data_IF_645319496135
#
_entry.id   IF_645319496135
#
_cell.length_a   1.000
_cell.length_b   1.000
_cell.length_c   1.000
_cell.angle_alpha   90.00
_cell.angle_beta   90.00
_cell.angle_gamma   90.00
#
_symmetry.space_group_name_H-M   'P 1'
#
loop_
_entity.id
_entity.type
_entity.pdbx_description
1 polymer ?
#
# COMPACT_ATOMS: atom_id res chain seq x y z
N UNK A 1 14.14 10.12 5.51
CA UNK A 1 13.69 10.22 4.42
C UNK A 1 13.81 11.43 3.46
N UNK A 2 13.48 11.23 2.24
CA UNK A 2 13.76 12.05 0.92
C UNK A 2 13.00 13.24 0.62
N UNK A 3 13.35 14.79 0.94
CA UNK A 3 12.63 15.39 0.83
C UNK A 3 12.71 16.55 -0.64
N UNK A 4 11.85 16.94 -0.97
CA UNK A 4 12.03 17.59 -2.54
C UNK A 4 11.16 19.31 -2.28
N UNK A 5 12.13 20.05 -2.36
CA UNK A 5 11.95 21.60 -2.28
C UNK A 5 11.76 21.91 -3.56
N UNK A 6 10.59 22.37 -4.04
CA UNK A 6 10.13 23.30 -5.22
C UNK A 6 9.62 24.48 -5.49
N UNK A 7 10.74 25.27 -5.66
CA UNK A 7 10.54 27.05 -5.62
C UNK A 7 10.91 27.56 -6.47
N UNK A 8 10.69 28.44 -7.90
CA UNK A 8 11.65 29.07 -8.60
C UNK A 8 12.28 29.98 -8.08
N UNK A 9 12.13 30.38 -6.91
CA UNK A 9 12.87 31.44 -6.19
C UNK A 9 14.63 30.76 -5.85
N UNK A 10 15.66 30.58 -6.14
CA UNK A 10 16.47 29.99 -5.69
C UNK A 10 16.48 30.25 -3.96
N UNK A 11 16.95 31.44 -3.57
CA UNK A 11 17.09 31.86 -2.25
C UNK A 11 16.40 31.42 -1.48
N UNK A 12 14.94 31.11 -1.41
CA UNK A 12 13.72 30.85 -1.12
C UNK A 12 14.51 29.18 -0.84
N UNK A 13 14.59 28.55 -1.58
CA UNK A 13 15.24 26.76 -1.60
C UNK A 13 16.51 27.09 -0.42
N UNK A 14 17.42 27.98 -0.78
CA UNK A 14 19.05 28.13 0.57
C UNK A 14 18.61 28.33 1.80
N UNK A 15 17.81 29.78 1.67
CA UNK A 15 16.99 30.23 3.00
C UNK A 15 16.31 28.79 3.81
N UNK A 16 15.42 27.90 3.32
CA UNK A 16 14.95 26.90 4.12
C UNK A 16 16.05 25.75 4.47
N UNK A 17 17.06 25.25 3.54
CA UNK A 17 17.92 24.60 4.06
C UNK A 17 18.78 24.82 4.99
N UNK A 18 19.46 26.62 5.01
CA UNK A 18 20.25 27.31 5.47
C UNK A 18 19.37 26.91 7.11
N UNK A 19 18.37 27.44 7.62
CA UNK A 19 17.27 27.91 8.70
C UNK A 19 16.95 27.15 9.40
N UNK A 20 16.82 25.52 8.55
CA UNK A 20 15.76 24.36 9.35
C UNK A 20 16.47 23.53 9.95
N UNK A 21 16.67 22.87 11.26
CA UNK A 21 17.94 22.50 11.88
C UNK A 21 17.41 20.68 11.48
N UNK A 22 17.75 20.09 10.21
CA UNK A 22 17.73 19.07 9.69
C UNK A 22 18.34 17.44 10.59
N UNK A 23 18.98 18.38 11.59
CA UNK A 23 19.51 17.29 12.66
C UNK A 23 18.14 16.40 13.58
N UNK A 24 16.90 17.53 13.74
CA UNK A 24 15.81 17.30 14.59
C UNK A 24 14.94 17.05 13.75
N UNK A 25 15.13 16.39 12.33
CA UNK A 25 13.97 15.63 11.58
C UNK A 25 14.63 14.71 10.85
N UNK A 26 13.92 13.49 10.30
CA UNK A 26 13.92 12.04 9.75
C UNK A 26 14.32 12.61 8.49
N UNK A 27 14.81 13.81 7.95
CA UNK A 27 15.15 13.91 6.62
C UNK A 27 16.60 13.56 6.50
N UNK A 28 16.88 12.56 5.68
CA UNK A 28 18.34 12.27 5.49
C UNK A 28 19.18 12.77 3.79
N UNK A 29 17.88 13.05 3.08
CA UNK A 29 18.18 13.51 1.84
C UNK A 29 17.68 14.50 1.24
N UNK A 30 17.59 15.51 0.75
CA UNK A 30 17.52 17.16 0.04
C UNK A 30 17.54 17.26 -1.24
N UNK A 31 16.41 17.60 -2.04
CA UNK A 31 16.38 17.14 -3.58
C UNK A 31 15.81 19.00 -3.86
N UNK A 32 16.05 19.62 -4.09
CA UNK A 32 15.96 20.73 -4.85
C UNK A 32 15.19 20.77 -6.45
N UNK A 33 14.05 21.38 -6.99
CA UNK A 33 13.70 21.79 -8.43
C UNK A 33 12.68 23.25 -8.30
N UNK A 34 13.51 24.11 -9.59
CA UNK A 34 13.20 25.04 -9.79
C UNK A 34 11.89 25.28 -10.80
N UNK A 35 11.16 24.09 -11.10
CA UNK A 35 10.50 23.80 -12.24
C UNK A 35 9.41 22.77 -12.02
N UNK A 36 8.24 22.67 -12.32
CA UNK A 36 7.26 21.43 -12.78
C UNK A 36 8.30 20.19 -13.22
N UNK A 37 8.49 20.82 -14.20
CA UNK A 37 9.30 19.13 -14.86
C UNK A 37 10.55 18.89 -14.47
N UNK A 38 11.23 19.83 -13.49
CA UNK A 38 12.42 18.88 -12.83
C UNK A 38 11.66 18.13 -11.47
N UNK A 39 10.86 18.87 -11.06
CA UNK A 39 10.44 18.03 -10.33
C UNK A 39 9.64 16.66 -10.40
N UNK A 40 9.15 16.46 -11.26
CA UNK A 40 8.74 15.66 -12.10
C UNK A 40 9.49 14.11 -12.28
N UNK A 41 10.89 14.97 -13.28
CA UNK A 41 12.08 14.19 -13.38
C UNK A 41 12.33 13.50 -12.26
N UNK A 42 12.67 14.07 -10.63
CA UNK A 42 13.38 14.13 -9.41
C UNK A 42 12.47 12.53 -9.27
N UNK A 43 10.96 13.12 -9.23
CA UNK A 43 10.16 11.74 -7.94
C UNK A 43 9.82 10.85 -8.90
N UNK A 44 9.99 10.64 -10.29
CA UNK A 44 9.80 9.59 -10.98
C UNK A 44 11.54 8.53 -11.41
N UNK A 45 12.64 9.35 -10.48
CA UNK A 45 13.70 9.01 -10.69
C UNK A 45 13.56 8.39 -8.91
N UNK A 46 13.47 9.02 -8.42
CA UNK A 46 13.52 8.73 -6.84
C UNK A 46 12.48 8.96 -6.16
N UNK A 47 12.31 7.55 -5.33
CA UNK A 47 10.91 7.92 -3.82
C UNK A 47 11.17 8.62 -3.28
N UNK A 48 10.26 9.51 -3.23
CA UNK A 48 10.09 11.27 -2.43
C UNK A 48 9.50 10.52 -1.12
N UNK A 49 9.86 11.42 -0.26
CA UNK A 49 8.84 11.16 0.70
C UNK A 49 7.88 12.19 1.22
N UNK A 50 8.49 13.84 0.78
CA UNK A 50 7.81 14.40 1.27
C UNK A 50 8.21 15.45 0.10
N UNK A 51 7.23 16.65 0.03
CA UNK A 51 7.46 17.97 -0.98
C UNK A 51 6.64 18.80 -0.26
N UNK A 52 7.97 19.99 -0.69
CA UNK A 52 7.52 21.31 -0.07
C UNK A 52 7.61 22.12 -1.03
N UNK A 53 6.76 22.89 -1.57
CA UNK A 53 6.44 23.44 -2.82
C UNK A 53 5.93 24.88 -2.78
N UNK A 54 6.48 25.84 -4.02
CA UNK A 54 5.51 27.11 -3.68
C UNK A 54 4.16 26.67 -4.56
N UNK A 55 3.23 27.33 -4.46
CA UNK A 55 2.23 27.45 -4.92
C UNK A 55 2.02 28.12 -6.61
N UNK A 56 2.95 29.04 -6.53
CA UNK A 56 3.01 29.88 -7.67
C UNK A 56 3.94 29.78 -8.25
N UNK A 57 4.19 29.34 -9.63
CA UNK A 57 5.67 29.62 -9.98
C UNK A 57 5.17 29.21 -11.57
N UNK A 58 6.54 30.00 -12.62
CA UNK A 58 5.77 30.11 -13.81
C UNK A 58 6.02 28.58 -14.93
N UNK A 59 4.80 28.76 -15.50
CA UNK A 59 4.41 28.02 -16.30
C UNK A 59 2.95 27.02 -15.80
N UNK A 60 3.35 26.89 -14.38
CA UNK A 60 2.49 25.84 -13.99
C UNK A 60 2.49 26.00 -12.69
N UNK A 61 1.37 25.48 -11.71
CA UNK A 61 1.24 25.76 -10.34
C UNK A 61 1.91 24.62 -9.30
N UNK A 62 2.10 24.87 -7.76
CA UNK A 62 2.30 23.86 -7.08
C UNK A 62 1.51 22.80 -7.00
N UNK A 63 0.03 23.09 -7.44
CA UNK A 63 -1.06 22.63 -7.32
C UNK A 63 -0.96 21.52 -8.63
N UNK A 64 -0.67 21.79 -9.70
CA UNK A 64 -0.90 21.20 -10.77
C UNK A 64 0.06 19.91 -10.60
N UNK A 65 1.51 20.34 -10.11
CA UNK A 65 2.80 19.18 -9.50
C UNK A 65 1.84 18.27 -8.70
N UNK A 66 1.33 18.57 -7.63
CA UNK A 66 0.85 17.86 -6.48
C UNK A 66 -0.47 16.58 -7.44
N UNK A 67 -1.84 17.06 -7.97
CA UNK A 67 -2.28 16.78 -8.86
C UNK A 67 -1.75 15.85 -9.82
N UNK A 68 -1.05 15.65 -10.46
CA UNK A 68 -0.02 14.92 -11.11
C UNK A 68 0.32 13.80 -10.46
N UNK A 69 1.11 14.22 -9.26
CA UNK A 69 1.59 13.44 -8.08
C UNK A 69 0.73 12.41 -8.03
N UNK A 70 -0.31 12.90 -7.51
CA UNK A 70 -1.84 11.97 -6.97
C UNK A 70 -2.61 11.16 -8.42
N UNK A 71 -2.26 11.22 -8.93
CA UNK A 71 -2.78 10.66 -10.63
C UNK A 71 -1.66 9.79 -11.12
N UNK A 72 -0.61 9.87 -10.62
CA UNK A 72 0.70 9.09 -10.30
C UNK A 72 0.43 8.00 -9.63
N UNK A 73 -0.39 8.13 -8.76
CA UNK A 73 -0.51 7.35 -7.23
C UNK A 73 0.81 7.33 -6.61
N UNK A 74 1.85 8.17 -6.60
CA UNK A 74 2.66 8.78 -5.62
C UNK A 74 2.19 8.94 -4.22
N UNK A 75 2.75 8.01 -2.99
CA UNK A 75 2.01 8.55 -1.84
C UNK A 75 3.44 9.30 -1.43
N UNK A 76 3.21 10.17 -1.57
CA UNK A 76 4.28 11.27 -1.10
C UNK A 76 3.10 12.82 -0.41
N UNK A 77 3.77 12.97 1.00
CA UNK A 77 3.42 14.16 1.94
C UNK A 77 3.52 15.82 1.37
N UNK A 78 2.50 16.48 1.12
CA UNK A 78 2.86 17.51 0.60
C UNK A 78 2.95 18.69 2.07
N UNK A 79 3.59 19.98 1.90
CA UNK A 79 3.80 21.27 2.26
C UNK A 79 3.41 22.04 1.32
N UNK A 80 2.73 23.34 1.37
CA UNK A 80 2.52 24.08 0.02
C UNK A 80 3.19 25.95 0.75
N UNK A 81 4.10 26.35 0.37
CA UNK A 81 4.35 27.20 0.36
C UNK A 81 3.82 28.76 -0.22
N UNK A 82 3.21 29.49 -0.09
CA UNK A 82 2.46 31.08 -0.98
C UNK A 82 3.04 32.03 -0.01
N UNK A 83 3.24 33.01 -1.02
CA UNK A 83 3.22 34.55 -0.87
C UNK A 83 1.75 34.75 -0.97
N UNK A 84 0.81 34.52 -1.25
CA UNK A 84 -0.89 34.81 -1.05
C UNK A 84 -1.98 33.93 -0.36
N UNK A 85 -2.54 34.91 0.45
CA UNK A 85 -3.62 34.43 1.71
C UNK A 85 -4.51 34.38 1.36
N UNK A 86 -4.75 33.73 -0.02
CA UNK A 86 -6.55 33.37 -0.33
C UNK A 86 -7.11 32.48 -0.45
N UNK A 87 -8.38 32.17 0.26
CA UNK A 87 -9.24 31.23 0.17
C UNK A 87 -9.29 29.84 -0.16
N UNK A 88 -9.42 30.38 -1.54
CA UNK A 88 -9.35 29.32 -2.83
C UNK A 88 -8.26 28.29 -2.78
N UNK A 89 -6.99 28.87 -2.24
CA UNK A 89 -5.60 27.90 -2.23
C UNK A 89 -5.82 27.11 -1.15
N UNK A 90 -6.07 27.88 0.04
CA UNK A 90 -6.11 26.90 1.10
C UNK A 90 -7.03 25.66 1.05
N UNK A 91 -8.42 26.10 0.05
CA UNK A 91 -9.33 25.05 0.09
C UNK A 91 -8.48 23.89 -0.61
N UNK A 92 -8.16 24.60 -1.64
CA UNK A 92 -7.70 23.73 -2.85
C UNK A 92 -6.29 22.57 -2.11
N UNK A 93 -5.65 23.35 -1.33
CA UNK A 93 -4.45 22.20 -0.49
C UNK A 93 -5.51 21.31 0.54
N UNK A 94 -6.51 21.72 0.81
CA UNK A 94 -7.25 20.60 1.59
C UNK A 94 -7.78 19.93 0.72
N UNK A 95 -7.96 19.97 -0.73
CA UNK A 95 -8.72 18.76 -1.53
C UNK A 95 -7.29 17.78 -2.03
N UNK A 96 -6.01 18.87 -2.14
CA UNK A 96 -5.11 17.46 -2.57
C UNK A 96 -4.34 16.97 -1.46
N UNK A 97 -4.88 16.78 -0.67
CA UNK A 97 -4.67 16.11 1.12
C UNK A 97 -3.34 16.59 1.29
N UNK A 98 -3.07 17.95 1.34
CA UNK A 98 -1.88 18.42 1.74
C UNK A 98 -1.76 19.01 3.09
N UNK A 99 -0.11 18.33 3.74
CA UNK A 99 -0.22 18.46 5.73
C UNK A 99 -0.45 19.60 5.86
N UNK A 100 0.04 20.32 5.16
CA UNK A 100 0.18 22.18 5.60
C UNK A 100 0.13 22.74 4.88
N UNK A 101 -0.55 24.44 4.75
CA UNK A 101 0.05 25.26 4.05
C UNK A 101 0.26 26.61 4.56
N UNK A 102 1.14 27.08 4.59
CA UNK A 102 1.94 28.10 5.26
C UNK A 102 2.18 29.33 3.88
N UNK A 103 2.11 30.49 4.81
CA UNK A 103 2.35 31.68 3.75
C UNK A 103 3.97 32.09 4.26
N UNK A 104 4.24 32.76 3.10
CA UNK A 104 5.60 33.41 3.20
C UNK A 104 5.09 35.04 3.40
N UNK A 105 6.31 35.44 4.35
CA UNK A 105 7.48 35.35 4.30
C UNK A 105 7.45 33.83 5.10
N UNK A 106 8.47 32.94 4.97
CA UNK A 106 8.69 31.55 6.38
C UNK A 106 8.88 31.99 7.52
N UNK A 107 7.59 31.47 8.14
CA UNK A 107 8.10 30.87 9.78
C UNK A 107 8.71 29.91 9.67
N UNK A 108 9.86 29.49 9.99
CA UNK A 108 10.62 28.66 10.44
C UNK A 108 10.36 27.29 10.98
N UNK A 109 10.18 27.98 12.27
CA UNK A 109 9.52 27.03 13.27
C UNK A 109 8.17 26.56 13.14
N UNK A 110 7.32 27.09 12.12
CA UNK A 110 5.92 26.43 11.92
C UNK A 110 6.41 25.66 10.53
N UNK A 111 7.28 25.81 9.53
CA UNK A 111 7.69 25.18 8.75
C UNK A 111 8.21 23.72 8.98
N UNK A 112 9.06 23.89 10.56
CA UNK A 112 9.85 22.64 10.97
C UNK A 112 8.69 21.45 11.84
N UNK A 113 7.54 22.17 12.65
CA UNK A 113 6.61 21.57 12.73
C UNK A 113 5.60 21.15 11.41
N UNK A 114 5.23 21.61 10.23
CA UNK A 114 5.14 20.97 9.46
C UNK A 114 5.41 20.16 8.86
N UNK A 115 6.91 20.01 8.75
CA UNK A 115 7.86 18.74 8.49
C UNK A 115 7.62 17.75 9.24
N UNK A 116 7.80 18.10 10.46
CA UNK A 116 7.64 16.23 11.56
C UNK A 116 6.32 16.15 11.47
N UNK A 117 5.12 16.88 11.06
CA UNK A 117 3.31 16.20 10.85
C UNK A 117 3.70 15.44 9.54
N UNK A 118 4.57 16.01 8.86
CA UNK A 118 4.55 15.11 7.43
C UNK A 118 5.34 13.46 7.44
N UNK A 119 6.83 13.92 8.59
CA UNK A 119 7.05 12.75 8.54
C UNK A 119 6.14 11.67 9.56
N UNK A 120 5.54 12.08 10.55
CA UNK A 120 4.34 11.52 11.51
C UNK A 120 3.42 10.48 10.03
N UNK A 121 3.27 11.13 9.04
CA UNK A 121 2.29 10.85 8.59
C UNK A 121 2.78 10.01 7.70
N UNK A 122 4.41 9.90 6.89
CA UNK A 122 4.84 8.72 6.06
C UNK A 122 5.39 7.87 7.13
N UNK A 123 5.41 7.77 8.03
CA UNK A 123 5.80 6.61 9.30
C UNK A 123 4.80 5.70 9.34
N UNK A 124 3.23 6.48 9.43
CA UNK A 124 2.02 6.31 9.65
C UNK A 124 1.73 5.44 8.40
N UNK A 125 1.76 5.84 7.22
CA UNK A 125 1.51 5.48 5.97
C UNK A 125 2.42 3.68 5.54
N UNK A 126 3.73 4.11 6.08
CA UNK A 126 4.27 2.87 6.00
C UNK A 126 4.47 1.61 6.97
N UNK A 127 4.08 2.32 8.03
CA UNK A 127 3.47 1.25 9.38
C UNK A 127 1.84 0.31 8.71
N UNK A 128 1.03 0.92 8.01
CA UNK A 128 -0.13 0.10 7.58
C UNK A 128 0.20 -0.71 6.05
N UNK A 129 1.05 -0.22 5.42
CA UNK A 129 1.93 -0.75 4.35
C UNK A 129 2.51 -2.04 4.36
N UNK A 130 3.19 -2.07 5.62
CA UNK A 130 3.67 -3.24 6.47
C UNK A 130 3.00 -4.48 7.35
N UNK A 131 1.81 -3.75 7.63
CA UNK A 131 0.45 -4.77 8.20
C UNK A 131 0.08 -5.42 7.49
N UNK A 132 0.00 -4.43 5.96
CA UNK A 132 -1.52 -5.15 5.43
C UNK A 132 -0.28 -6.63 4.51
N UNK A 133 0.88 -6.02 4.56
CA UNK A 133 1.37 -7.29 3.70
C UNK A 133 2.21 -7.96 4.48
N UNK A 134 2.41 -7.89 5.59
CA UNK A 134 2.27 -9.20 6.76
C UNK A 134 0.89 -9.84 6.54
N UNK A 135 -0.04 -9.34 6.91
CA UNK A 135 -1.86 -10.03 6.34
C UNK A 135 -1.82 -10.60 5.28
N UNK A 136 -1.37 -10.58 4.13
CA UNK A 136 -1.28 -11.19 2.79
C UNK A 136 -0.51 -12.05 2.81
N UNK A 137 0.53 -11.72 3.81
CA UNK A 137 1.77 -12.85 3.71
C UNK A 137 0.74 -14.49 4.47
N UNK A 138 0.67 -13.81 5.25
CA UNK A 138 0.06 -14.93 6.38
C UNK A 138 -1.26 -15.16 5.70
N UNK A 139 -1.95 -14.92 5.06
CA UNK A 139 -3.09 -15.14 4.25
C UNK A 139 -2.91 -16.05 3.36
N UNK A 140 -1.47 -16.27 2.81
CA UNK A 140 -0.85 -17.13 1.46
C UNK A 140 -0.30 -18.38 2.01
N UNK A 141 0.36 -17.84 3.33
CA UNK A 141 0.78 -19.17 3.95
C UNK A 141 -0.36 -20.02 4.99
N UNK A 142 -1.45 -19.23 5.56
CA UNK A 142 -2.48 -19.85 5.63
C UNK A 142 -3.05 -20.92 5.19
N UNK A 143 -3.21 -20.42 3.60
CA UNK A 143 -3.83 -21.49 2.60
C UNK A 143 -2.86 -22.46 2.08
N UNK A 144 -1.85 -22.35 2.36
CA UNK A 144 -0.63 -23.50 2.18
C UNK A 144 -0.69 -24.71 3.19
N UNK A 145 -0.81 -24.25 4.27
CA UNK A 145 -0.64 -24.99 5.84
C UNK A 145 -1.90 -26.04 6.03
N UNK A 146 -2.86 -24.97 5.32
CA UNK A 146 -4.31 -26.22 5.42
C UNK A 146 -4.15 -26.72 3.96
N UNK A 147 -3.75 -26.94 3.09
CA UNK A 147 -3.90 -27.83 2.03
C UNK A 147 -2.73 -28.81 2.73
N UNK A 148 -1.60 -28.51 3.20
CA UNK A 148 -0.58 -29.85 4.16
C UNK A 148 -1.90 -30.62 4.81
N UNK A 149 -2.26 -29.76 5.84
CA UNK A 149 -3.32 -30.70 6.55
C UNK A 149 -3.95 -31.22 5.94
N UNK A 150 -4.98 -30.86 5.36
CA UNK A 150 -6.02 -31.97 4.64
C UNK A 150 -5.06 -33.23 3.55
N UNK A 151 -3.74 -32.70 2.87
CA UNK A 151 -2.98 -33.98 2.07
C UNK A 151 -2.42 -34.70 3.09
N UNK A 152 -1.90 -34.32 4.43
CA UNK A 152 -1.65 -35.68 5.35
C UNK A 152 -2.49 -36.45 6.08
N UNK A 153 -4.00 -35.78 6.08
CA UNK A 153 -5.04 -36.54 6.71
C UNK A 153 -5.12 -37.81 5.29
N UNK A 154 -5.56 -36.98 4.57
CA UNK A 154 -6.35 -37.76 3.51
C UNK A 154 -5.13 -39.00 2.75
N UNK A 155 -3.69 -38.54 3.06
CA UNK A 155 -2.96 -39.96 2.53
C UNK A 155 -2.53 -40.92 4.04
N UNK A 156 -3.35 -40.57 4.91
CA UNK A 156 -3.07 -41.22 6.61
C UNK A 156 -1.63 -41.36 7.04
N UNK A 157 -1.27 -40.11 7.09
CA UNK A 157 -0.01 -39.54 7.74
C UNK A 157 -0.01 -38.53 8.97
N UNK A 158 -1.61 -38.52 8.90
CA UNK A 158 -1.85 -37.77 9.81
C UNK A 158 -2.81 -38.53 11.03
N UNK A 159 -2.97 -38.77 12.45
CA UNK A 159 -4.46 -38.98 13.15
C UNK A 159 -5.16 -38.07 13.21
N UNK A 160 -6.48 -38.45 13.09
CA UNK A 160 -7.86 -37.75 13.70
C UNK A 160 -7.20 -36.52 14.55
N UNK A 161 -6.65 -36.68 15.52
CA UNK A 161 -6.61 -35.98 17.20
C UNK A 161 -5.41 -34.75 16.31
N UNK A 162 -4.26 -35.38 15.81
CA UNK A 162 -3.31 -34.45 15.15
C UNK A 162 -3.84 -33.65 14.86
N UNK A 163 -5.01 -34.01 13.37
CA UNK A 163 -5.88 -33.04 12.68
C UNK A 163 -6.85 -32.34 13.27
N UNK A 164 -7.46 -32.66 14.41
CA UNK A 164 -8.15 -31.81 15.09
C UNK A 164 -7.37 -30.56 15.95
N UNK A 165 -6.47 -31.15 16.34
CA UNK A 165 -5.26 -30.47 17.25
C UNK A 165 -4.75 -29.18 16.16
N UNK A 166 -4.53 -29.28 14.72
CA UNK A 166 -4.12 -28.55 13.86
C UNK A 166 -4.67 -27.52 13.02
N UNK A 167 -6.29 -27.79 12.77
CA UNK A 167 -7.40 -27.28 12.40
C UNK A 167 -7.85 -26.39 13.56
N UNK A 168 -7.96 -26.74 15.13
CA UNK A 168 -8.13 -25.87 15.80
C UNK A 168 -7.36 -24.89 16.13
N UNK A 169 -5.79 -25.15 15.87
CA UNK A 169 -4.76 -23.63 15.62
C UNK A 169 -4.84 -22.57 14.77
N UNK A 170 -5.33 -23.50 13.73
CA UNK A 170 -5.54 -22.53 12.31
C UNK A 170 -7.28 -21.93 12.20
N UNK A 171 -7.96 -21.96 13.54
CA UNK A 171 -9.58 -21.54 13.47
C UNK A 171 -10.12 -22.14 11.97
N UNK A 172 -10.15 -23.44 12.08
CA UNK A 172 -10.64 -23.73 10.56
C UNK A 172 -11.93 -24.28 11.07
N UNK A 173 -12.01 -24.59 12.13
CA UNK A 173 -13.53 -24.62 13.00
C UNK A 173 -13.87 -23.72 14.24
N UNK A 174 -14.85 -23.68 14.50
CA UNK A 174 -15.31 -23.46 16.09
C UNK A 174 -15.54 -24.67 16.78
N UNK A 175 -15.12 -24.81 18.23
CA UNK A 175 -15.61 -25.51 19.31
C UNK A 175 -16.70 -26.51 18.43
N UNK A 176 -16.64 -27.69 18.10
CA UNK A 176 -17.85 -28.95 18.26
C UNK A 176 -17.52 -29.99 17.20
N UNK A 177 -18.53 -30.97 16.82
CA UNK A 177 -18.08 -31.86 16.07
C UNK A 177 -18.35 -31.22 14.43
N UNK A 178 -17.55 -32.17 14.17
CA UNK A 178 -16.81 -31.82 12.64
C UNK A 178 -17.27 -32.83 11.99
N UNK A 179 -17.98 -32.41 10.88
CA UNK A 179 -18.72 -33.32 9.74
C UNK A 179 -17.88 -32.89 8.31
N UNK A 180 -17.45 -33.69 7.69
CA UNK A 180 -16.77 -33.17 6.34
C UNK A 180 -17.16 -34.60 5.56
N UNK A 181 -17.34 -33.97 4.02
CA UNK A 181 -18.03 -34.90 2.91
C UNK A 181 -16.39 -34.50 1.80
N UNK A 182 -15.76 -35.68 1.70
CA UNK A 182 -14.65 -35.60 0.66
C UNK A 182 -15.27 -35.96 -0.58
N UNK A 183 -15.35 -35.31 -1.60
CA UNK A 183 -15.74 -34.96 -2.60
C UNK A 183 -14.90 -35.61 -3.64
N UNK A 184 -14.75 -36.83 -4.54
CA UNK A 184 -13.62 -36.71 -5.68
C UNK A 184 -14.35 -36.26 -6.92
N UNK A 185 -13.58 -35.68 -7.44
CA UNK A 185 -13.30 -35.22 -9.18
C UNK A 185 -12.72 -36.08 -9.80
N UNK A 186 -12.81 -37.00 -10.95
CA UNK A 186 -12.16 -37.59 -11.81
C UNK A 186 -12.15 -36.60 -13.20
N UNK A 187 -11.18 -35.96 -13.52
CA UNK A 187 -10.89 -35.65 -15.02
C UNK A 187 -11.00 -36.79 -16.14
N UNK A 188 -11.11 -37.21 -17.32
CA UNK A 188 -10.74 -37.69 -18.29
C UNK A 188 -9.86 -37.25 -19.09
N UNK A 189 -8.84 -37.49 -18.69
CA UNK A 189 -7.52 -36.90 -19.84
C UNK A 189 -7.55 -36.87 -21.05
N UNK A 190 -8.52 -37.37 -21.26
CA UNK A 190 -8.59 -38.23 -23.35
C UNK A 190 -9.18 -37.25 -23.98
N UNK A 191 -9.92 -36.23 -23.55
CA UNK A 191 -10.60 -34.74 -24.30
C UNK A 191 -9.21 -33.95 -24.55
N UNK A 192 -9.24 -33.97 -25.85
CA UNK A 192 -8.18 -32.96 -26.52
C UNK A 192 -8.12 -31.65 -25.53
N UNK A 193 -9.19 -30.79 -25.89
CA UNK A 193 -9.16 -30.31 -24.87
C UNK A 193 -8.65 -29.63 -23.62
N UNK A 194 -8.50 -30.28 -22.47
CA UNK A 194 -8.15 -30.37 -20.96
C UNK A 194 -6.86 -30.73 -20.99
N UNK A 195 -6.07 -31.14 -22.09
CA UNK A 195 -4.67 -31.05 -22.24
C UNK A 195 -3.69 -30.54 -22.27
N UNK A 196 -4.59 -29.26 -22.49
CA UNK A 196 -3.80 -28.07 -22.48
C UNK A 196 -4.18 -26.98 -21.37
N UNK A 197 -4.79 -27.30 -19.85
CA UNK A 197 -4.56 -26.75 -18.44
C UNK A 197 -3.48 -26.93 -18.19
N UNK A 198 -3.09 -25.63 -17.54
CA UNK A 198 -2.03 -25.99 -16.69
C UNK A 198 -3.00 -26.81 -15.01
N UNK A 199 -2.29 -27.46 -14.22
CA UNK A 199 -2.71 -27.64 -12.99
C UNK A 199 -3.25 -26.80 -12.28
N UNK A 200 -2.38 -25.29 -11.89
CA UNK A 200 -3.18 -24.16 -11.36
C UNK A 200 -4.48 -23.56 -11.64
N UNK A 201 -4.38 -23.88 -13.28
CA UNK A 201 -5.96 -23.56 -13.64
C UNK A 201 -7.30 -24.35 -13.46
N UNK A 202 -6.73 -25.33 -13.32
CA UNK A 202 -8.37 -26.28 -13.43
C UNK A 202 -8.35 -26.02 -11.90
N UNK A 203 -7.99 -26.06 -10.58
CA UNK A 203 -7.91 -25.40 -9.36
C UNK A 203 -8.47 -24.34 -9.05
N UNK A 204 -7.78 -23.41 -9.76
CA UNK A 204 -8.84 -22.22 -10.01
C UNK A 204 -10.51 -22.14 -10.11
N UNK A 205 -10.61 -22.83 -11.19
CA UNK A 205 -11.70 -22.99 -12.13
C UNK A 205 -12.52 -24.12 -10.73
N UNK A 206 -11.80 -24.89 -10.45
CA UNK A 206 -12.53 -26.38 -9.47
C UNK A 206 -13.17 -25.16 -8.19
N UNK A 207 -12.22 -24.49 -7.85
CA UNK A 207 -12.02 -24.06 -6.87
C UNK A 207 -13.37 -22.60 -6.64
N UNK A 208 -13.83 -21.90 -7.40
CA UNK A 208 -14.70 -21.11 -7.96
C UNK A 208 -15.87 -21.93 -8.39
N UNK A 209 -15.75 -22.50 -8.90
CA UNK A 209 -17.33 -23.21 -9.41
C UNK A 209 -17.68 -24.05 -8.06
N UNK A 210 -17.03 -24.99 -7.14
CA UNK A 210 -17.46 -25.37 -6.00
C UNK A 210 -17.81 -24.36 -4.68
N UNK A 211 -17.16 -23.27 -4.64
CA UNK A 211 -17.47 -22.44 -3.81
C UNK A 211 -18.55 -22.05 -4.07
N UNK A 212 -19.60 -21.10 -5.73
CA UNK A 212 -20.21 -20.84 -5.88
C UNK A 212 -21.64 -22.33 -5.63
N UNK A 213 -21.32 -23.18 -6.06
CA UNK A 213 -22.22 -23.91 -5.66
C UNK A 213 -22.77 -24.42 -4.34
N UNK A 214 -21.54 -23.97 -3.49
CA UNK A 214 -21.90 -24.57 -2.11
C UNK A 214 -21.89 -23.51 -1.12
N UNK A 215 -21.58 -22.38 -1.69
CA UNK A 215 -22.19 -21.23 -1.05
C UNK A 215 -23.62 -20.63 -0.25
N UNK A 216 -24.54 -21.63 -0.98
CA UNK A 216 -25.96 -21.21 -0.37
C UNK A 216 -26.28 -22.59 0.43
N UNK A 217 -25.31 -23.75 0.92
CA UNK A 217 -25.03 -24.20 2.32
C UNK A 217 -24.44 -24.09 3.25
N UNK A 218 -24.25 -22.82 3.10
CA UNK A 218 -23.20 -22.56 4.46
C UNK A 218 -21.64 -23.34 4.37
N UNK A 219 -21.37 -23.81 3.63
CA UNK A 219 -20.51 -25.24 3.90
C UNK A 219 -18.79 -24.60 3.26
N UNK A 220 -17.77 -24.58 3.87
CA UNK A 220 -16.77 -23.97 3.53
C UNK A 220 -16.18 -25.35 2.30
N UNK A 221 -15.64 -24.81 1.36
CA UNK A 221 -15.26 -25.65 0.25
C UNK A 221 -13.58 -25.61 0.31
N UNK A 222 -12.38 -26.62 0.80
CA UNK A 222 -11.42 -26.58 0.87
C UNK A 222 -10.59 -27.26 -0.70
N UNK A 223 -10.22 -27.09 -1.49
CA UNK A 223 -9.75 -27.65 -2.62
C UNK A 223 -8.39 -28.18 -1.97
N UNK A 224 -7.96 -29.34 -2.76
CA UNK A 224 -6.88 -30.60 -2.25
C UNK A 224 -6.37 -31.01 -3.48
N UNK A 225 -5.28 -30.66 -4.12
CA UNK A 225 -4.66 -31.09 -5.34
C UNK A 225 -3.39 -31.94 -5.39
#
# INVERSE_FOLDING_TARGET
>A
MKLLLVDDERYVIESIKKNICWERTGITEIYTAFTMKQAQEIITAVKMDIIISDIVMPAATGFDLVQWVREQNFRIQVIFLTSYAEFDYARRAIQLESVEYLLKPIDFEKLEEAIKKAEQAVLQEKHIEKLTEASEQWEKDRTILQKDIWRNLLSGNMTQNQFCESAKRMELYQDGLIYFKLICFYMDHKAEETQKWEPSTIEFIMQNVLTELFDSFYARVDTVF
#
